data_IF_675109793233
#
_entry.id   IF_675109793233
#
_cell.length_a   1.000
_cell.length_b   1.000
_cell.length_c   1.000
_cell.angle_alpha   90.00
_cell.angle_beta   90.00
_cell.angle_gamma   90.00
#
_symmetry.space_group_name_H-M   'P 1'
#
loop_
_entity.id
_entity.type
_entity.pdbx_description
1 polymer ?
#
# COMPACT_ATOMS: atom_id res chain seq x y z
N UNK A 1 19.90 15.45 20.08
CA UNK A 1 19.78 16.06 18.65
C UNK A 1 20.81 16.62 17.78
N UNK A 2 21.07 15.93 16.86
CA UNK A 2 22.61 16.56 15.81
C UNK A 2 22.15 17.86 15.09
N UNK A 3 22.63 18.85 15.27
CA UNK A 3 22.18 20.30 14.52
C UNK A 3 21.51 20.30 12.90
N UNK A 4 22.27 18.87 12.72
CA UNK A 4 22.01 18.60 11.44
C UNK A 4 20.21 18.70 10.74
N UNK A 5 19.64 18.38 11.98
CA UNK A 5 17.80 18.93 11.65
C UNK A 5 17.38 19.22 12.51
N UNK A 6 17.74 20.92 12.40
CA UNK A 6 17.17 21.98 13.37
C UNK A 6 15.79 22.57 12.77
N UNK A 7 16.58 22.60 11.38
CA UNK A 7 14.87 22.82 10.16
C UNK A 7 15.30 21.86 8.42
N UNK A 8 15.15 20.84 8.90
CA UNK A 8 15.32 19.72 7.50
C UNK A 8 13.91 19.98 6.26
N UNK A 9 12.69 20.53 7.00
CA UNK A 9 11.79 20.47 6.24
C UNK A 9 11.55 21.92 5.53
N UNK A 10 11.74 21.58 3.59
CA UNK A 10 12.07 22.30 3.13
C UNK A 10 10.40 22.61 1.82
N UNK A 11 10.14 23.76 1.73
CA UNK A 11 8.53 23.50 0.95
C UNK A 11 8.78 24.68 -0.26
N UNK A 12 9.11 24.72 -1.46
CA UNK A 12 8.94 25.71 -2.57
C UNK A 12 8.20 26.66 -2.30
N UNK A 13 8.60 27.69 -2.71
CA UNK A 13 8.63 29.42 -2.94
C UNK A 13 6.98 29.02 -4.25
N UNK A 14 5.44 29.39 -4.13
CA UNK A 14 4.47 28.79 -4.56
C UNK A 14 4.90 30.07 -5.77
N UNK A 15 5.18 30.50 -6.46
CA UNK A 15 5.28 32.01 -7.42
C UNK A 15 4.11 32.49 -8.01
N UNK A 16 4.01 32.10 -8.62
CA UNK A 16 2.73 32.25 -9.61
C UNK A 16 1.53 30.96 -9.49
N UNK A 17 2.23 29.77 -8.87
CA UNK A 17 1.14 28.68 -8.60
C UNK A 17 0.01 29.02 -8.15
N UNK A 18 -1.39 27.95 -8.11
CA UNK A 18 -2.76 28.57 -7.48
C UNK A 18 -1.93 27.52 -5.99
N UNK A 19 -3.10 28.76 -5.20
CA UNK A 19 -3.00 28.06 -3.52
C UNK A 19 -4.01 26.80 -3.39
N UNK A 20 -3.45 25.86 -2.68
CA UNK A 20 -4.67 24.64 -2.43
C UNK A 20 -4.72 24.53 -0.81
N UNK A 21 -5.62 23.89 -0.37
CA UNK A 21 -5.93 23.63 1.01
C UNK A 21 -5.15 22.44 1.28
N UNK A 22 -5.77 21.82 2.32
CA UNK A 22 -5.01 20.51 3.15
C UNK A 22 -5.86 19.69 1.44
N UNK A 23 -4.35 18.50 1.36
CA UNK A 23 -5.28 17.25 0.48
C UNK A 23 -6.00 16.60 1.23
N UNK A 24 -7.10 16.50 0.04
CA UNK A 24 -8.07 15.52 -0.09
C UNK A 24 -7.53 14.31 -0.67
N UNK A 25 -6.79 14.44 -1.80
CA UNK A 25 -6.64 13.39 -2.49
C UNK A 25 -6.05 11.77 -1.51
N UNK A 26 -5.69 12.27 -0.42
CA UNK A 26 -5.39 11.30 0.56
C UNK A 26 -6.74 10.70 1.10
N UNK A 27 -7.70 10.87 1.17
CA UNK A 27 -9.15 10.49 1.26
C UNK A 27 -9.44 9.34 0.57
N UNK A 28 -9.09 8.79 -0.34
CA UNK A 28 -9.02 8.09 -1.40
C UNK A 28 -8.20 6.57 -0.74
N UNK A 29 -7.46 6.62 0.57
CA UNK A 29 -6.80 6.02 0.83
C UNK A 29 -7.06 5.95 2.96
N UNK A 30 -8.56 6.86 3.03
CA UNK A 30 -9.02 6.67 4.05
C UNK A 30 -9.57 5.11 4.96
N UNK A 31 -9.88 4.10 4.33
CA UNK A 31 -10.19 2.62 4.42
C UNK A 31 -8.83 1.90 5.50
N UNK A 32 -9.47 2.14 6.17
CA UNK A 32 -8.61 0.88 6.99
C UNK A 32 -7.78 -0.02 6.83
N UNK A 33 -7.87 -0.47 5.74
CA UNK A 33 -7.30 -1.67 5.03
C UNK A 33 -6.32 -1.55 4.54
N UNK A 34 -6.51 -0.55 3.51
CA UNK A 34 -5.44 0.07 2.28
C UNK A 34 -3.97 0.15 2.34
N UNK A 35 -3.60 0.53 3.72
CA UNK A 35 -2.73 0.73 4.22
C UNK A 35 -1.48 -0.45 3.97
N UNK A 36 -1.95 -1.39 4.87
CA UNK A 36 -1.29 -3.06 4.21
C UNK A 36 -1.07 -3.13 2.97
N UNK A 37 -2.46 -2.88 2.34
CA UNK A 37 -2.10 -3.21 0.88
C UNK A 37 -1.05 -2.74 -0.47
N UNK A 38 -1.44 -1.28 0.42
CA UNK A 38 -0.36 -0.03 -0.32
C UNK A 38 1.13 -0.99 -0.48
N UNK A 39 1.63 -0.43 1.13
CA UNK A 39 3.32 -1.17 0.76
C UNK A 39 3.29 -1.81 1.28
N UNK A 40 2.69 -3.53 1.01
CA UNK A 40 3.02 -4.65 0.92
C UNK A 40 3.53 -4.83 -0.75
N UNK A 41 2.54 -4.46 -1.28
CA UNK A 41 2.93 -4.25 -2.68
C UNK A 41 4.03 -3.36 -3.19
N UNK A 42 4.44 -1.77 -2.45
CA UNK A 42 5.66 -1.28 -2.74
C UNK A 42 6.84 -1.95 -2.79
N UNK A 43 6.48 -3.02 -1.08
CA UNK A 43 7.66 -3.67 -0.73
C UNK A 43 8.41 -4.84 -1.65
N UNK A 44 7.16 -5.56 -2.15
CA UNK A 44 7.10 -6.91 -2.82
C UNK A 44 7.51 -6.59 -4.16
N UNK A 45 7.35 -5.19 -5.14
CA UNK A 45 8.13 -4.62 -5.86
C UNK A 45 9.83 -4.53 -6.37
N UNK A 46 9.85 -4.00 -4.54
CA UNK A 46 11.57 -3.68 -4.53
C UNK A 46 11.96 -5.14 -3.99
N UNK A 47 11.67 -6.40 -4.19
CA UNK A 47 11.93 -7.46 -4.00
C UNK A 47 13.42 -7.47 -4.87
N UNK A 48 14.82 -8.08 -3.39
CA UNK A 48 16.30 -8.38 -3.92
C UNK A 48 15.99 -9.44 -4.59
N UNK A 49 17.46 -9.92 -5.59
CA UNK A 49 17.33 -11.49 -6.59
C UNK A 49 18.64 -11.59 -6.02
N UNK A 50 18.05 -13.37 -5.59
CA UNK A 50 19.74 -14.08 -5.18
C UNK A 50 20.35 -14.04 -6.57
N UNK A 51 21.63 -14.85 -6.20
CA UNK A 51 22.53 -15.11 -7.17
C UNK A 51 22.21 -16.30 -8.34
N UNK A 52 21.05 -16.27 -8.52
CA UNK A 52 20.13 -16.99 -9.51
C UNK A 52 19.17 -16.14 -10.54
N UNK A 53 19.08 -14.70 -9.80
CA UNK A 53 18.34 -13.91 -10.12
C UNK A 53 16.92 -14.57 -10.11
N UNK A 54 16.64 -15.40 -8.90
CA UNK A 54 15.28 -15.31 -8.45
C UNK A 54 15.09 -14.37 -7.40
N UNK A 55 13.76 -14.32 -7.01
CA UNK A 55 12.95 -13.22 -5.93
C UNK A 55 13.43 -13.62 -4.62
N UNK A 56 13.96 -13.06 -3.70
CA UNK A 56 14.06 -13.59 -2.20
C UNK A 56 12.29 -13.17 -1.78
N UNK A 57 12.75 -14.02 -0.93
CA UNK A 57 11.57 -14.33 -0.02
C UNK A 57 11.35 -12.64 0.75
N UNK A 58 10.31 -11.80 0.35
CA UNK A 58 10.29 -10.08 0.87
C UNK A 58 9.52 -10.21 2.55
N UNK A 59 10.14 -10.49 3.58
CA UNK A 59 9.58 -9.96 4.77
C UNK A 59 9.53 -8.56 5.18
N UNK A 60 8.18 -8.13 5.84
CA UNK A 60 7.66 -6.91 5.98
C UNK A 60 7.46 -6.81 7.10
N UNK A 61 8.13 -6.01 8.26
CA UNK A 61 7.37 -5.79 9.60
C UNK A 61 6.37 -4.65 9.66
N UNK A 62 5.91 -4.47 10.50
CA UNK A 62 4.84 -2.94 11.07
C UNK A 62 4.99 -2.95 12.54
N UNK A 63 5.45 -1.82 12.64
CA UNK A 63 5.85 -1.77 14.52
C UNK A 63 5.26 -0.62 14.54
N UNK A 64 4.07 -0.39 15.42
CA UNK A 64 3.59 0.71 16.39
C UNK A 64 4.48 0.75 17.67
N UNK A 65 4.97 2.04 17.71
CA UNK A 65 5.26 2.57 18.88
C UNK A 65 5.49 4.06 19.22
N UNK A 66 5.53 4.62 20.45
CA UNK A 66 5.52 6.07 21.07
C UNK A 66 6.58 6.17 21.02
N UNK A 67 6.84 7.28 20.38
CA UNK A 67 8.37 8.08 20.65
C UNK A 67 8.66 9.27 20.72
N UNK A 68 9.23 9.65 21.34
CA UNK A 68 9.11 11.33 21.89
C UNK A 68 9.37 12.28 21.05
N UNK A 69 8.44 13.20 21.03
CA UNK A 69 8.53 13.65 19.85
C UNK A 69 9.41 15.09 19.48
N UNK A 70 10.48 15.38 20.51
CA UNK A 70 11.85 15.51 20.29
C UNK A 70 12.78 14.70 19.14
N UNK A 71 11.90 13.85 18.81
CA UNK A 71 12.54 12.89 17.78
C UNK A 71 11.53 13.42 16.39
N UNK A 72 11.22 13.93 15.97
CA UNK A 72 10.30 14.59 15.21
C UNK A 72 11.54 15.33 14.17
N UNK A 73 11.79 14.69 13.27
CA UNK A 73 12.48 16.10 12.06
C UNK A 73 12.36 17.43 12.36
N UNK A 74 13.05 18.32 12.86
CA UNK A 74 12.52 19.68 12.51
C UNK A 74 11.34 20.01 13.38
N UNK A 75 11.32 19.47 14.53
CA UNK A 75 9.75 19.24 15.20
C UNK A 75 9.06 21.07 15.59
N UNK A 76 10.39 21.98 16.15
CA UNK A 76 9.91 23.19 16.69
C UNK A 76 9.62 24.43 15.07
N UNK A 77 10.58 23.82 14.03
CA UNK A 77 10.09 24.52 12.81
C UNK A 77 8.91 24.03 11.86
N UNK A 78 8.06 22.64 12.13
CA UNK A 78 7.65 22.03 11.52
C UNK A 78 6.07 22.80 12.28
N UNK A 79 6.09 22.97 13.76
CA UNK A 79 4.85 23.19 14.56
C UNK A 79 4.76 24.93 14.09
N UNK A 80 6.01 25.48 14.13
CA UNK A 80 5.73 27.19 13.03
C UNK A 80 5.05 27.30 11.66
N UNK A 81 5.24 26.10 10.69
CA UNK A 81 4.90 25.73 9.59
C UNK A 81 3.14 25.41 9.87
N UNK A 82 2.66 24.70 11.00
CA UNK A 82 1.56 24.34 11.46
C UNK A 82 0.80 25.82 11.30
N UNK A 83 1.25 26.45 12.82
CA UNK A 83 0.80 27.63 12.79
C UNK A 83 0.59 28.47 11.74
N UNK A 84 1.28 28.88 10.71
CA UNK A 84 1.19 29.69 9.37
C UNK A 84 0.35 29.47 8.61
N UNK A 85 -0.32 27.60 8.69
CA UNK A 85 -0.91 26.58 7.93
C UNK A 85 -2.56 26.68 8.35
N UNK A 86 -2.61 27.29 9.80
CA UNK A 86 -3.79 27.62 10.32
C UNK A 86 -4.56 29.18 10.46
N UNK A 87 -3.27 29.80 10.50
CA UNK A 87 -3.43 31.27 9.64
C UNK A 87 -3.87 31.71 8.83
N UNK A 88 -3.34 30.81 7.48
CA UNK A 88 -3.70 30.80 6.06
C UNK A 88 -5.67 30.33 6.28
N UNK A 89 -6.09 29.73 7.03
CA UNK A 89 -7.42 28.84 6.85
C UNK A 89 -7.92 30.08 7.72
N UNK A 90 -7.99 30.86 8.80
CA UNK A 90 -7.79 31.47 9.24
C UNK A 90 -8.51 32.61 8.61
N UNK A 91 -7.83 32.94 7.65
CA UNK A 91 -7.88 34.15 6.91
C UNK A 91 -8.66 34.33 5.48
N UNK A 92 -8.68 33.07 5.37
CA UNK A 92 -9.59 32.16 3.98
C UNK A 92 -11.47 32.44 4.82
N UNK A 93 -11.01 32.05 5.86
CA UNK A 93 -12.85 32.08 6.58
C UNK A 93 -13.54 33.60 6.90
N UNK A 94 -12.64 34.33 6.89
CA UNK A 94 -13.06 35.56 7.51
C UNK A 94 -13.24 36.72 6.22
N UNK A 95 -13.03 35.77 5.24
CA UNK A 95 -13.06 36.50 3.57
C UNK A 95 -14.63 36.11 3.42
N UNK A 96 -15.88 37.38 3.17
CA UNK A 96 -17.07 36.75 2.99
C UNK A 96 -17.36 35.59 1.61
N UNK A 97 -16.24 35.70 0.50
CA UNK A 97 -16.63 34.69 -0.71
C UNK A 97 -15.88 33.47 -0.43
N UNK A 98 -15.49 33.02 0.61
CA UNK A 98 -14.89 31.90 0.09
C UNK A 98 -15.50 30.64 1.44
N UNK A 99 -16.13 29.49 0.48
CA UNK A 99 -16.43 28.38 1.01
C UNK A 99 -15.05 27.41 1.27
N UNK A 100 -14.52 27.47 2.23
CA UNK A 100 -13.90 25.91 2.91
C UNK A 100 -14.97 24.61 2.75
N UNK A 101 -13.98 23.70 1.94
CA UNK A 101 -14.66 22.75 1.33
C UNK A 101 -15.12 21.87 2.57
N UNK A 102 -14.77 21.75 3.69
CA UNK A 102 -15.53 20.62 4.71
C UNK A 102 -15.14 20.87 6.04
N UNK A 103 -14.44 22.43 6.55
CA UNK A 103 -14.60 23.26 7.77
C UNK A 103 -14.13 22.51 8.66
N UNK A 104 -12.84 21.66 8.47
CA UNK A 104 -12.39 20.70 9.80
C UNK A 104 -10.51 20.79 9.48
N UNK A 105 -10.17 21.59 8.82
CA UNK A 105 -9.17 21.71 8.57
C UNK A 105 -8.30 22.57 9.48
N UNK A 106 -8.81 23.66 10.00
CA UNK A 106 -8.07 23.83 11.09
C UNK A 106 -8.02 22.50 12.26
N UNK A 107 -9.21 22.41 12.84
CA UNK A 107 -8.95 21.31 13.58
C UNK A 107 -8.03 20.31 13.21
N UNK A 108 -7.91 19.63 12.27
CA UNK A 108 -7.32 19.21 12.09
C UNK A 108 -5.42 19.51 11.86
N UNK A 109 -5.15 20.65 12.06
CA UNK A 109 -4.08 21.23 11.72
C UNK A 109 -3.80 21.62 13.63
N UNK A 110 -4.52 22.41 14.02
CA UNK A 110 -4.68 22.09 15.40
C UNK A 110 -4.35 20.69 16.14
N UNK A 111 -5.07 19.66 16.07
CA UNK A 111 -4.62 18.76 16.56
C UNK A 111 -3.44 17.93 15.88
N UNK A 112 -2.77 18.09 14.78
CA UNK A 112 -1.39 17.87 14.56
C UNK A 112 -0.41 18.66 15.40
N UNK A 113 -0.51 20.32 15.66
CA UNK A 113 0.06 20.61 16.46
C UNK A 113 0.43 20.14 18.23
N UNK A 114 -1.09 20.43 18.33
CA UNK A 114 -0.33 19.38 20.09
C UNK A 114 -0.70 18.33 19.94
N UNK A 115 -0.47 17.55 19.15
CA UNK A 115 0.24 15.84 18.89
C UNK A 115 1.61 16.32 19.26
N UNK A 116 2.61 17.20 18.31
CA UNK A 116 3.85 17.23 18.39
C UNK A 116 3.89 18.19 19.54
N UNK A 117 3.18 19.25 20.64
CA UNK A 117 3.76 19.42 21.81
C UNK A 117 3.36 18.93 22.79
N UNK A 118 3.05 17.72 22.67
CA UNK A 118 3.41 16.23 23.59
C UNK A 118 4.58 15.60 23.89
N UNK A 119 4.52 14.89 25.08
CA UNK A 119 5.87 14.17 24.99
C UNK A 119 6.02 13.19 23.98
N UNK A 120 5.45 12.11 23.82
CA UNK A 120 5.28 11.39 23.00
C UNK A 120 4.23 11.32 21.50
N UNK A 121 4.95 10.97 20.49
CA UNK A 121 3.85 10.90 19.43
C UNK A 121 3.92 9.24 19.21
N UNK A 122 2.80 8.57 18.63
CA UNK A 122 2.62 6.75 18.10
C UNK A 122 2.83 7.26 16.43
N UNK A 123 4.11 6.46 16.08
CA UNK A 123 4.63 6.22 15.09
C UNK A 123 4.16 4.64 14.59
N UNK A 124 4.05 4.18 13.40
CA UNK A 124 4.13 3.51 12.62
C UNK A 124 4.93 3.38 11.88
N UNK A 125 5.94 2.18 12.34
CA UNK A 125 7.46 1.78 11.36
C UNK A 125 7.38 1.06 10.37
N UNK A 126 7.15 1.44 9.47
CA UNK A 126 7.25 -0.01 8.40
C UNK A 126 9.19 -0.28 7.84
N UNK A 127 8.60 -1.40 8.01
CA UNK A 127 10.43 -2.10 7.81
C UNK A 127 10.63 -3.07 6.34
N UNK A 128 10.63 -3.18 6.09
CA UNK A 128 11.34 -3.84 4.53
C UNK A 128 12.56 -4.57 4.71
N UNK A 129 12.46 -5.77 4.29
CA UNK A 129 14.20 -6.74 4.50
C UNK A 129 13.74 -7.56 3.18
N UNK A 130 15.15 -7.97 2.10
CA UNK A 130 15.56 -8.61 1.16
C UNK A 130 15.06 -8.04 0.10
N UNK A 131 14.62 -6.43 0.39
CA UNK A 131 14.69 -5.55 -0.84
C UNK A 131 15.79 -4.47 -1.47
N UNK A 132 15.59 -4.26 -2.66
CA UNK A 132 16.74 -3.24 -2.61
C UNK A 132 17.11 -2.04 -2.16
N UNK A 133 16.16 -1.56 -1.44
CA UNK A 133 15.93 -0.05 -0.99
C UNK A 133 15.64 1.00 -1.43
N UNK A 134 15.18 1.73 -1.76
CA UNK A 134 15.16 3.29 -2.11
C UNK A 134 16.18 3.77 -3.10
N UNK A 135 16.52 3.43 -4.46
CA UNK A 135 17.75 3.45 -5.08
C UNK A 135 17.08 5.09 -5.79
N UNK A 136 17.94 5.68 -6.29
CA UNK A 136 17.78 6.94 -6.97
C UNK A 136 17.81 8.29 -6.02
N UNK A 137 17.62 9.27 -7.07
CA UNK A 137 17.72 10.84 -6.47
C UNK A 137 16.64 11.55 -6.58
N UNK A 138 17.36 12.72 -6.48
CA UNK A 138 16.33 13.95 -6.72
C UNK A 138 16.09 14.74 -8.22
N UNK A 139 16.85 14.33 -8.93
CA UNK A 139 16.79 14.61 -10.50
C UNK A 139 17.21 13.45 -11.57
N UNK A 140 16.80 12.49 -10.48
CA UNK A 140 16.96 10.83 -11.46
C UNK A 140 14.80 10.56 -11.79
N UNK A 141 14.35 11.47 -12.56
CA UNK A 141 12.93 10.80 -12.70
C UNK A 141 13.09 9.67 -13.18
N UNK A 142 11.86 8.68 -12.92
CA UNK A 142 11.89 7.39 -12.51
C UNK A 142 11.93 6.39 -11.60
N UNK A 143 13.63 7.01 -11.24
CA UNK A 143 13.77 6.54 -9.95
C UNK A 143 12.78 6.49 -9.02
N UNK A 144 13.11 4.95 -8.18
CA UNK A 144 12.30 4.58 -6.85
C UNK A 144 12.23 5.83 -5.89
N UNK A 145 13.35 6.58 -5.72
CA UNK A 145 13.70 7.64 -4.65
C UNK A 145 12.53 8.64 -5.18
N UNK A 146 12.52 9.41 -6.40
CA UNK A 146 12.01 9.96 -7.39
C UNK A 146 10.39 9.60 -7.41
N UNK A 147 9.86 8.84 -7.43
CA UNK A 147 8.59 8.45 -7.72
C UNK A 147 7.74 8.48 -6.11
N UNK A 148 8.39 8.22 -4.93
CA UNK A 148 8.00 7.83 -4.19
C UNK A 148 8.50 9.31 -3.00
N UNK A 149 9.12 10.05 -3.55
CA UNK A 149 8.90 11.52 -2.55
C UNK A 149 9.05 12.65 -3.41
N UNK A 150 9.02 12.60 -4.70
CA UNK A 150 8.56 13.84 -5.32
C UNK A 150 7.88 13.71 -6.48
N UNK A 151 7.41 12.40 -7.12
CA UNK A 151 6.29 12.55 -8.07
C UNK A 151 5.01 12.31 -7.03
N UNK A 152 3.95 13.13 -7.32
CA UNK A 152 2.59 13.07 -7.34
C UNK A 152 1.43 13.09 -8.88
N UNK A 153 1.01 11.09 -8.74
CA UNK A 153 0.20 11.00 -9.61
C UNK A 153 1.32 10.95 -10.90
N UNK A 154 2.42 10.65 -10.98
CA UNK A 154 3.60 10.33 -12.36
C UNK A 154 3.91 9.03 -12.21
N UNK A 155 3.34 8.19 -13.19
CA UNK A 155 3.70 6.85 -12.66
C UNK A 155 5.02 6.16 -14.36
N UNK A 156 5.68 5.97 -14.16
CA UNK A 156 6.56 4.96 -15.61
C UNK A 156 5.59 3.88 -16.27
N UNK A 157 5.10 3.57 -17.81
CA UNK A 157 4.78 2.70 -18.40
C UNK A 157 5.90 1.40 -18.63
N UNK A 158 6.70 1.59 -18.14
CA UNK A 158 7.25 0.52 -18.41
C UNK A 158 7.54 -0.52 -17.30
N UNK A 159 7.40 -1.44 -17.45
CA UNK A 159 7.49 -3.13 -16.52
C UNK A 159 6.38 -3.21 -15.77
N UNK A 160 6.11 -4.43 -15.58
CA UNK A 160 5.47 -5.00 -14.76
C UNK A 160 5.06 -4.84 -13.11
N UNK A 161 5.97 -4.05 -12.62
CA UNK A 161 6.40 -4.18 -11.66
C UNK A 161 5.77 -2.57 -10.91
N UNK A 162 5.61 -1.46 -11.63
CA UNK A 162 5.54 -0.05 -11.25
C UNK A 162 3.89 -0.06 -11.09
N UNK A 163 3.76 0.51 -9.76
CA UNK A 163 2.35 1.17 -9.32
C UNK A 163 2.00 2.17 -10.25
N UNK A 164 0.94 2.45 -10.63
CA UNK A 164 0.21 3.12 -11.91
C UNK A 164 0.21 4.33 -11.63
N UNK A 165 0.04 5.16 -10.39
CA UNK A 165 -0.64 6.07 -10.32
C UNK A 165 0.61 7.45 -9.65
N UNK A 166 1.58 6.83 -8.77
CA UNK A 166 2.52 7.35 -8.00
C UNK A 166 1.65 8.11 -6.72
N UNK A 167 0.51 7.58 -6.10
CA UNK A 167 0.14 7.91 -5.31
C UNK A 167 0.16 6.89 -4.02
N UNK A 168 1.58 6.14 -3.91
CA UNK A 168 1.74 5.36 -2.61
C UNK A 168 1.59 5.93 -1.76
N UNK A 169 2.54 7.25 -1.82
CA UNK A 169 2.84 8.35 -0.48
C UNK A 169 1.26 8.64 0.03
N UNK A 170 0.24 8.82 -0.71
CA UNK A 170 -0.77 9.64 -0.07
C UNK A 170 -1.26 8.39 0.75
N UNK A 171 -1.19 6.94 0.80
CA UNK A 171 -1.81 6.13 1.68
C UNK A 171 -0.83 6.26 3.24
N UNK A 172 0.46 6.82 3.18
CA UNK A 172 1.21 7.15 4.11
C UNK A 172 0.72 8.35 5.28
N UNK A 173 1.11 9.20 4.01
CA UNK A 173 0.23 10.65 4.51
C UNK A 173 -1.14 10.79 4.99
N UNK A 174 -1.96 9.87 4.49
CA UNK A 174 -3.60 9.47 4.56
C UNK A 174 -3.78 9.31 6.41
N UNK A 175 -2.48 8.41 7.04
CA UNK A 175 -2.40 7.64 7.89
C UNK A 175 -1.68 8.49 9.17
N UNK A 176 -1.19 9.40 8.68
CA UNK A 176 -0.84 10.82 9.54
C UNK A 176 -1.37 11.69 10.31
N UNK A 177 -1.72 11.66 11.05
CA UNK A 177 -2.44 13.12 11.89
C UNK A 177 -1.49 14.60 11.94
N UNK A 178 -0.03 14.36 11.67
CA UNK A 178 0.91 15.29 11.34
C UNK A 178 0.72 15.42 9.61
N UNK A 179 0.81 15.15 8.77
CA UNK A 179 0.32 14.91 7.63
C UNK A 179 1.53 15.38 7.05
N UNK A 180 2.84 13.75 7.54
CA UNK A 180 4.02 14.09 7.40
C UNK A 180 4.75 12.25 7.49
N UNK A 181 5.52 11.67 6.55
CA UNK A 181 6.24 10.31 6.93
C UNK A 181 7.53 10.53 6.35
N UNK A 182 8.40 10.07 6.67
CA UNK A 182 10.05 10.40 7.07
C UNK A 182 11.01 8.62 6.51
N UNK A 183 11.75 8.65 5.72
CA UNK A 183 12.13 7.52 5.49
C UNK A 183 13.62 7.04 5.87
N UNK A 184 14.39 6.05 5.77
CA UNK A 184 15.68 5.55 6.08
C UNK A 184 15.73 4.46 5.20
N UNK A 185 16.72 4.77 4.24
CA UNK A 185 16.72 3.78 3.31
C UNK A 185 18.17 3.13 2.92
N UNK A 186 18.74 1.90 3.42
CA UNK A 186 19.88 1.51 2.68
C UNK A 186 19.79 0.52 1.37
N UNK A 187 20.81 1.34 0.49
CA UNK A 187 20.88 -0.02 -1.03
C UNK A 187 22.55 0.30 -1.21
N UNK A 188 22.47 -0.74 -2.12
CA UNK A 188 24.27 -0.35 -3.34
C UNK A 188 23.53 0.20 -4.65
N UNK A 189 24.29 1.07 -4.93
CA UNK A 189 24.38 2.23 -6.24
C UNK A 189 25.07 1.24 -7.38
N UNK A 190 25.12 1.46 -8.60
CA UNK A 190 25.54 0.75 -9.64
C UNK A 190 26.98 0.19 -9.22
N UNK A 191 27.58 0.82 -8.64
CA UNK A 191 29.51 0.22 -8.48
C UNK A 191 29.35 -0.50 -7.41
N UNK A 192 28.22 -0.90 -6.36
CA UNK A 192 28.32 -2.14 -5.80
C UNK A 192 28.50 -1.03 -4.19
N UNK A 193 28.63 0.22 -4.15
CA UNK A 193 28.70 0.62 -3.01
C UNK A 193 28.05 1.29 -2.47
N UNK A 194 27.55 0.87 -0.74
CA UNK A 194 26.69 0.72 0.28
C UNK A 194 26.45 2.17 0.34
N UNK A 195 25.02 2.53 0.16
CA UNK A 195 24.44 4.00 0.45
C UNK A 195 23.44 4.42 1.44
N UNK A 196 23.34 5.02 1.89
CA UNK A 196 22.41 5.54 3.15
C UNK A 196 21.68 6.99 2.34
N UNK A 197 20.21 6.65 2.76
CA UNK A 197 19.56 7.51 2.62
C UNK A 197 18.17 8.09 3.82
N UNK A 198 18.28 9.14 3.70
CA UNK A 198 17.16 10.00 4.91
C UNK A 198 16.42 11.05 4.06
N UNK A 199 15.01 10.47 4.10
CA UNK A 199 14.16 11.54 3.28
C UNK A 199 12.99 11.69 3.70
N UNK A 200 11.78 12.64 3.23
CA UNK A 200 10.48 13.23 4.22
C UNK A 200 9.75 13.83 3.49
N UNK A 201 8.08 13.07 3.46
CA UNK A 201 7.35 14.01 2.47
C UNK A 201 6.15 14.85 3.64
N UNK A 202 5.90 16.04 3.58
CA UNK A 202 4.33 16.45 4.35
C UNK A 202 3.90 17.31 3.03
N UNK A 203 2.25 16.95 3.46
CA UNK A 203 1.51 17.42 2.30
C UNK A 203 0.49 18.19 3.70
N UNK A 204 0.46 19.59 3.66
CA UNK A 204 -0.16 20.81 4.16
C UNK A 204 -1.12 21.58 3.66
N UNK A 205 -1.30 23.00 3.61
CA UNK A 205 -2.16 23.77 2.45
C UNK A 205 -0.54 24.39 2.12
N UNK A 206 -1.43 25.16 1.41
CA UNK A 206 -0.65 26.87 1.04
C UNK A 206 -0.39 27.57 2.31
N UNK A 207 0.84 28.30 3.14
CA UNK A 207 1.12 28.80 4.03
C UNK A 207 2.38 29.79 3.62
N UNK A 208 2.33 30.61 4.70
CA UNK A 208 3.66 31.74 4.39
C UNK A 208 4.79 30.84 5.32
N UNK A 209 5.85 30.57 4.87
CA UNK A 209 7.23 30.46 5.43
C UNK A 209 7.42 31.15 6.73
N UNK A 210 8.04 30.43 7.52
CA UNK A 210 7.76 30.85 9.14
C UNK A 210 9.16 31.93 9.29
N UNK A 211 9.71 31.82 8.36
CA UNK A 211 11.15 32.17 8.68
C UNK A 211 11.35 33.40 6.98
N UNK A 212 11.05 33.32 5.62
CA UNK A 212 11.24 33.74 4.87
C UNK A 212 10.21 34.71 4.39
N UNK A 213 8.88 34.49 4.64
CA UNK A 213 7.79 35.46 4.70
C UNK A 213 7.20 35.20 2.90
N UNK A 214 7.56 34.01 2.18
CA UNK A 214 6.84 33.92 1.14
C UNK A 214 6.08 33.21 1.32
N UNK A 215 5.03 32.71 0.15
CA UNK A 215 4.07 31.90 0.02
C UNK A 215 4.52 30.67 -0.43
N UNK A 216 4.12 29.31 0.25
CA UNK A 216 5.16 28.10 -0.01
C UNK A 216 3.57 27.62 -0.98
N UNK A 217 4.41 25.95 -1.78
CA UNK A 217 3.71 25.28 -2.20
C UNK A 217 3.00 24.32 -0.74
N UNK A 218 2.12 23.41 -1.07
CA UNK A 218 1.31 23.03 -0.27
C UNK A 218 2.37 21.31 0.26
N UNK A 219 3.16 21.43 -0.55
CA UNK A 219 3.82 20.02 -0.55
C UNK A 219 5.64 20.29 0.03
N UNK A 220 5.91 19.66 1.13
CA UNK A 220 7.18 20.21 1.42
C UNK A 220 7.88 18.72 1.76
N UNK A 221 9.29 18.61 2.39
CA UNK A 221 10.15 17.83 1.68
C UNK A 221 11.49 17.76 3.11
N UNK A 222 11.94 16.36 3.40
CA UNK A 222 13.36 16.37 4.43
C UNK A 222 14.29 16.56 3.24
N UNK A 223 15.37 17.80 4.00
CA UNK A 223 16.50 17.51 3.05
C UNK A 223 17.57 19.06 3.29
N UNK A 224 18.27 18.96 2.46
CA UNK A 224 19.42 20.40 2.63
C UNK A 224 19.08 21.20 1.37
N UNK A 225 19.01 22.57 1.88
CA UNK A 225 18.75 23.41 0.45
C UNK A 225 20.24 23.56 0.16
N UNK A 226 20.34 23.36 -1.52
CA UNK A 226 21.38 23.64 -2.03
C UNK A 226 21.91 25.17 -2.18
N UNK A 227 20.80 25.65 -3.03
CA UNK A 227 20.19 26.50 -3.79
C UNK A 227 19.11 27.07 -3.24
N UNK A 228 18.99 28.75 -4.12
CA UNK A 228 17.46 29.15 -4.00
C UNK A 228 16.42 28.10 -4.61
N UNK A 229 16.73 27.39 -5.51
CA UNK A 229 15.78 26.15 -6.40
C UNK A 229 16.13 24.81 -6.42
N UNK A 230 17.31 24.43 -5.56
CA UNK A 230 17.30 23.04 -5.19
C UNK A 230 17.76 22.92 -3.71
N UNK A 231 16.94 21.54 -3.67
CA UNK A 231 17.43 20.98 -2.25
C UNK A 231 17.66 19.49 -2.36
N UNK A 232 18.10 18.63 -1.54
CA UNK A 232 18.75 17.41 -1.71
C UNK A 232 18.66 16.84 -0.48
N UNK A 233 18.18 14.75 -0.16
CA UNK A 233 17.74 14.27 0.95
C UNK A 233 19.37 14.06 1.72
N UNK A 234 19.15 14.00 2.87
CA UNK A 234 20.74 13.96 3.82
C UNK A 234 20.99 12.29 3.36
N UNK A 235 22.19 12.06 3.29
CA UNK A 235 23.12 10.94 2.37
C UNK A 235 24.26 10.82 3.01
N UNK A 236 24.84 9.63 3.55
CA UNK A 236 25.73 8.57 3.84
C UNK A 236 26.55 9.76 5.02
N UNK A 237 27.93 10.04 5.01
CA UNK A 237 28.25 11.10 5.87
C UNK A 237 27.05 11.86 7.40
N UNK A 238 25.98 12.72 6.05
CA UNK A 238 25.26 13.42 7.06
C UNK A 238 24.11 12.46 8.23
N UNK A 239 24.31 11.54 7.77
CA UNK A 239 23.47 10.28 9.00
C UNK A 239 24.18 9.87 10.03
N UNK A 240 25.33 9.48 9.91
CA UNK A 240 26.52 8.79 11.08
C UNK A 240 25.73 9.65 12.81
N UNK A 241 25.05 10.51 12.71
CA UNK A 241 24.69 10.90 14.01
C UNK A 241 23.09 11.09 14.25
N UNK A 242 22.64 10.60 13.19
CA UNK A 242 21.19 10.37 12.89
C UNK A 242 20.70 9.43 14.10
N UNK A 243 19.99 9.80 15.24
CA UNK A 243 19.18 8.89 16.47
C UNK A 243 17.60 8.41 15.49
N UNK A 244 17.97 6.93 15.14
CA UNK A 244 16.52 6.36 14.38
C UNK A 244 16.14 5.14 15.77
N UNK A 245 15.30 5.56 15.80
CA UNK A 245 14.83 3.97 16.57
C UNK A 245 15.01 2.77 16.37
N UNK A 246 15.28 2.45 15.18
CA UNK A 246 16.00 1.11 14.28
C UNK A 246 17.36 1.57 13.52
N UNK A 247 18.21 0.83 13.60
CA UNK A 247 19.24 -0.07 13.36
C UNK A 247 18.86 -0.47 11.77
N UNK A 248 20.06 0.09 10.46
CA UNK A 248 19.49 -0.93 9.58
C UNK A 248 21.36 -1.44 8.93
N UNK A 249 21.82 -2.81 8.89
CA UNK A 249 22.89 -3.29 8.41
C UNK A 249 22.47 -3.62 7.02
N UNK A 250 21.46 -4.08 6.78
CA UNK A 250 21.12 -4.66 5.21
C UNK A 250 20.26 -3.97 4.64
N UNK A 251 20.44 -4.15 3.05
CA UNK A 251 19.74 -3.18 2.24
C UNK A 251 17.90 -3.39 2.67
N UNK A 252 17.21 -2.30 2.69
CA UNK A 252 15.71 -1.70 2.78
C UNK A 252 15.67 -0.73 3.24
N UNK A 253 14.01 -0.49 3.69
CA UNK A 253 13.39 0.71 3.70
C UNK A 253 12.97 0.31 5.22
N UNK A 254 13.17 1.68 6.05
CA UNK A 254 12.41 1.50 7.14
C UNK A 254 11.33 3.38 6.85
N UNK A 255 9.93 2.74 7.19
CA UNK A 255 9.01 3.92 6.69
C UNK A 255 8.59 4.37 7.90
N UNK A 256 8.55 5.67 8.53
CA UNK A 256 7.70 6.30 9.61
C UNK A 256 6.98 7.21 9.61
N UNK A 257 5.90 6.35 9.55
CA UNK A 257 4.37 7.50 9.96
C UNK A 257 3.96 8.02 11.37
N UNK A 258 4.23 9.19 11.02
CA UNK A 258 4.64 10.42 12.21
C UNK A 258 3.02 10.52 12.62
N UNK A 259 2.72 10.53 13.72
CA UNK A 259 0.93 10.30 14.31
C UNK A 259 0.49 9.62 13.69
N UNK A 260 0.83 8.43 13.66
CA UNK A 260 -0.27 7.39 13.31
C UNK A 260 -1.46 7.60 13.63
N UNK A 261 -2.51 7.48 12.63
CA UNK A 261 -4.01 7.91 13.16
C UNK A 261 -4.47 6.00 12.86
N UNK A 262 -5.18 5.95 14.06
CA UNK A 262 -5.37 4.34 14.46
C UNK A 262 -6.64 4.04 15.48
N UNK A 263 -6.99 2.79 15.32
CA UNK A 263 -8.49 2.69 16.63
C UNK A 263 -7.88 1.77 17.48
N UNK A 264 -7.29 2.41 18.52
CA UNK A 264 -6.77 1.16 19.84
C UNK A 264 -6.96 -0.28 20.29
N UNK A 265 -6.56 -0.90 19.83
CA UNK A 265 -6.92 -2.52 20.11
C UNK A 265 -7.71 -2.99 18.96
N UNK A 266 -7.80 -2.27 17.53
CA UNK A 266 -8.03 -2.99 16.28
C UNK A 266 -6.99 -2.71 15.00
N UNK A 267 -6.52 -1.70 14.79
CA UNK A 267 -5.60 -1.17 14.24
C UNK A 267 -4.58 -2.58 13.53
N UNK A 268 -3.98 -3.31 14.34
CA UNK A 268 -3.61 -4.52 13.97
C UNK A 268 -4.27 -5.49 13.35
N UNK A 269 -5.75 -5.38 13.54
CA UNK A 269 -6.50 -6.57 12.97
C UNK A 269 -7.01 -6.10 11.33
N UNK A 270 -6.86 -4.62 11.28
CA UNK A 270 -7.53 -4.16 9.82
C UNK A 270 -6.04 -4.72 9.07
N UNK A 271 -5.18 -3.89 9.75
CA UNK A 271 -3.68 -4.21 8.54
C UNK A 271 -3.86 -5.51 8.63
N UNK A 272 -3.53 -6.90 9.08
CA UNK A 272 -3.59 -8.51 9.17
C UNK A 272 -4.59 -8.76 7.78
N UNK A 273 -6.26 -8.37 8.32
CA UNK A 273 -7.04 -8.29 7.18
C UNK A 273 -6.66 -7.99 5.46
N UNK A 274 -5.77 -6.55 5.58
CA UNK A 274 -5.92 -5.90 4.31
C UNK A 274 -4.46 -7.12 3.73
N UNK A 275 -3.78 -7.22 4.34
CA UNK A 275 -2.00 -7.95 4.30
C UNK A 275 -3.04 -9.14 3.52
N UNK A 276 -3.74 -9.92 4.45
CA UNK A 276 -3.84 -11.59 3.61
C UNK A 276 -5.46 -10.96 2.46
N UNK A 277 -5.71 -10.54 3.07
CA UNK A 277 -6.94 -10.03 1.48
C UNK A 277 -5.98 -10.04 0.17
N UNK A 278 -5.07 -9.16 0.22
CA UNK A 278 -4.30 -8.47 -1.18
C UNK A 278 -3.47 -9.87 -1.22
N UNK A 279 -2.61 -10.59 -0.36
CA UNK A 279 -1.67 -11.14 -0.80
C UNK A 279 -1.49 -12.74 0.16
N UNK A 280 -2.70 -13.38 -0.26
CA UNK A 280 -2.27 -14.51 0.61
C UNK A 280 -1.96 -15.54 -0.50
N UNK A 281 -1.97 -15.54 -1.82
CA UNK A 281 -1.18 -15.94 -2.60
C UNK A 281 0.35 -16.23 -2.64
N UNK A 282 0.69 -15.03 -2.53
CA UNK A 282 2.08 -14.27 -2.38
C UNK A 282 2.45 -14.98 -1.13
N UNK A 283 1.89 -14.38 -0.03
CA UNK A 283 1.96 -15.77 1.33
C UNK A 283 2.46 -17.00 1.17
N UNK A 284 1.34 -17.57 0.41
CA UNK A 284 1.60 -19.37 0.06
C UNK A 284 2.51 -19.73 -0.60
N UNK A 285 3.09 -18.88 -1.66
CA UNK A 285 3.99 -18.87 -2.86
C UNK A 285 5.61 -18.50 -2.33
N UNK A 286 5.78 -18.16 -0.56
CA UNK A 286 6.80 -18.08 -0.24
C UNK A 286 7.37 -16.68 -0.65
N UNK A 287 6.80 -15.44 -1.51
CA UNK A 287 7.24 -14.59 -2.00
C UNK A 287 7.18 -13.19 -1.06
N UNK A 288 6.32 -13.22 -0.03
CA UNK A 288 6.34 -11.92 0.94
C UNK A 288 5.66 -13.08 2.65
N UNK A 289 6.27 -12.18 3.60
CA UNK A 289 5.47 -12.67 4.71
C UNK A 289 5.43 -11.29 5.82
N UNK A 290 4.75 -11.74 6.90
CA UNK A 290 4.50 -10.21 7.62
C UNK A 290 4.72 -10.24 8.95
N UNK A 291 5.13 -9.22 9.58
CA UNK A 291 5.16 -9.20 11.03
C UNK A 291 4.09 -7.78 11.89
N UNK A 292 3.80 -8.17 12.84
CA UNK A 292 2.79 -6.94 13.10
C UNK A 292 3.19 -6.91 14.58
N UNK A 293 4.03 -5.43 14.92
CA UNK A 293 4.42 -5.54 16.77
C UNK A 293 3.63 -4.38 17.07
N UNK A 294 3.58 -4.47 18.60
CA UNK A 294 3.39 -3.10 19.49
C UNK A 294 4.53 -3.14 20.02
N UNK A 295 5.63 -2.46 19.63
CA UNK A 295 7.22 -2.08 20.53
C UNK A 295 6.53 -1.60 21.58
N UNK A 296 5.72 -0.84 21.87
CA UNK A 296 5.12 -0.41 22.86
C UNK A 296 4.97 -1.16 24.53
N UNK A 297 4.44 -2.37 24.09
CA UNK A 297 4.31 -3.55 24.77
C UNK A 297 5.32 -4.39 24.73
N UNK A 298 6.42 -4.37 23.76
CA UNK A 298 7.62 -5.47 23.22
C UNK A 298 6.83 -7.08 22.68
N UNK A 299 5.44 -6.80 22.60
CA UNK A 299 4.33 -7.94 21.78
C UNK A 299 4.87 -8.43 20.33
N UNK A 300 4.89 -9.23 19.91
CA UNK A 300 4.50 -9.86 18.39
C UNK A 300 3.48 -10.30 18.06
N UNK A 301 2.23 -9.65 17.71
CA UNK A 301 1.17 -9.45 17.51
C UNK A 301 0.82 -10.27 16.57
N UNK A 302 0.96 -10.30 15.49
CA UNK A 302 0.56 -11.56 14.41
C UNK A 302 2.21 -11.60 13.52
N UNK A 303 2.25 -13.09 13.51
CA UNK A 303 3.04 -13.42 12.19
C UNK A 303 2.46 -14.45 11.38
N UNK A 304 2.41 -14.01 10.21
CA UNK A 304 1.77 -14.08 8.51
C UNK A 304 2.79 -14.77 7.93
N UNK A 305 2.85 -16.04 7.59
CA UNK A 305 3.70 -16.57 6.67
C UNK A 305 2.92 -17.95 6.09
N UNK A 306 3.94 -18.44 5.07
CA UNK A 306 3.77 -20.00 4.34
C UNK A 306 3.28 -20.97 5.23
N UNK A 307 3.75 -20.84 6.33
CA UNK A 307 3.85 -22.36 7.18
C UNK A 307 2.50 -21.94 8.26
N UNK A 308 2.00 -21.08 8.33
CA UNK A 308 0.88 -20.56 9.19
C UNK A 308 -0.65 -20.56 8.52
N UNK A 309 -0.38 -19.92 7.43
CA UNK A 309 -1.29 -19.02 6.87
C UNK A 309 -2.68 -19.64 7.33
N UNK A 310 -3.13 -21.14 7.18
CA UNK A 310 -4.30 -21.47 6.79
C UNK A 310 -4.83 -21.54 8.77
N UNK A 311 -4.14 -22.22 9.40
CA UNK A 311 -4.40 -21.62 10.75
C UNK A 311 -4.35 -20.45 11.54
N UNK A 312 -3.56 -19.52 10.71
CA UNK A 312 -3.17 -18.19 10.81
C UNK A 312 -4.83 -17.58 10.51
N UNK A 313 -5.57 -17.49 9.49
CA UNK A 313 -6.40 -17.39 8.72
C UNK A 313 -7.89 -17.28 9.82
N UNK A 314 -7.78 -18.79 10.31
CA UNK A 314 -8.67 -19.13 11.12
C UNK A 314 -8.87 -18.22 12.38
N UNK A 315 -7.44 -18.64 13.49
CA UNK A 315 -7.26 -17.40 14.14
C UNK A 315 -7.73 -16.12 14.35
N UNK A 316 -7.53 -15.71 13.32
CA UNK A 316 -7.98 -14.03 12.90
C UNK A 316 -9.22 -13.53 12.84
N UNK A 317 -9.68 -14.95 12.35
CA UNK A 317 -11.68 -14.96 12.37
C UNK A 317 -12.05 -14.59 13.54
N UNK A 318 -11.14 -15.43 14.63
CA UNK A 318 -12.49 -15.80 15.55
C UNK A 318 -11.34 -14.01 16.88
N UNK A 319 -10.43 -13.77 16.28
CA UNK A 319 -10.24 -12.45 17.14
C UNK A 319 -10.79 -10.91 16.24
N UNK A 320 -11.32 -11.22 15.29
CA UNK A 320 -12.07 -9.99 14.17
C UNK A 320 -13.60 -10.29 15.27
N UNK A 321 -13.78 -11.20 15.12
CA UNK A 321 -15.15 -11.43 16.03
C UNK A 321 -15.28 -11.36 17.32
N UNK A 322 -14.48 -11.60 17.68
CA UNK A 322 -13.78 -11.26 19.31
C UNK A 322 -13.96 -9.58 19.82
N UNK A 323 -12.71 -9.21 18.96
CA UNK A 323 -12.51 -7.57 19.36
C UNK A 323 -12.88 -6.74 18.54
N UNK A 324 -13.95 -6.89 17.59
CA UNK A 324 -14.62 -6.07 16.48
C UNK A 324 -15.89 -6.65 16.40
N UNK A 325 -16.69 -5.29 15.67
CA UNK A 325 -17.75 -5.85 14.91
C UNK A 325 -17.94 -6.81 14.07
N UNK A 326 -18.95 -8.05 14.59
CA UNK A 326 -18.42 -9.13 13.68
C UNK A 326 -19.30 -8.67 11.54
N UNK A 327 -19.77 -7.69 11.51
CA UNK A 327 -20.31 -7.23 10.44
C UNK A 327 -18.49 -6.85 9.90
N UNK A 328 -17.34 -6.59 10.10
CA UNK A 328 -16.39 -6.76 9.78
C UNK A 328 -15.61 -7.37 8.46
N UNK A 329 -16.35 -8.93 9.54
CA UNK A 329 -15.62 -10.26 8.69
C UNK A 329 -16.87 -10.39 7.69
N UNK A 330 -16.77 -9.65 6.53
CA UNK A 330 -17.69 -9.70 5.48
C UNK A 330 -17.61 -10.98 4.66
N UNK A 331 -18.21 -10.75 3.70
CA UNK A 331 -18.28 -11.74 2.64
C UNK A 331 -16.91 -11.52 1.32
N UNK A 332 -16.41 -10.66 1.85
CA UNK A 332 -15.14 -10.83 1.06
C UNK A 332 -13.97 -11.79 2.09
N UNK A 333 -13.89 -11.40 3.05
CA UNK A 333 -13.33 -12.02 4.31
C UNK A 333 -13.08 -13.40 3.91
N UNK A 334 -14.49 -14.06 3.95
CA UNK A 334 -15.32 -14.88 3.83
C UNK A 334 -14.56 -16.14 2.07
N UNK A 335 -14.61 -14.84 1.37
CA UNK A 335 -14.20 -15.41 0.17
C UNK A 335 -12.71 -16.07 0.02
N UNK A 336 -11.93 -15.26 1.01
CA UNK A 336 -10.78 -15.66 1.41
C UNK A 336 -10.09 -16.83 1.77
N UNK A 337 -11.54 -17.71 2.46
CA UNK A 337 -10.97 -18.81 3.02
C UNK A 337 -11.28 -19.78 1.68
N UNK A 338 -12.16 -19.59 0.72
CA UNK A 338 -12.32 -20.54 -0.24
C UNK A 338 -11.26 -20.31 -1.12
N UNK A 339 -10.78 -19.35 -1.41
CA UNK A 339 -9.36 -18.95 -2.10
C UNK A 339 -8.27 -19.55 -1.35
N UNK A 340 -8.01 -19.77 -0.76
CA UNK A 340 -6.51 -20.35 0.61
C UNK A 340 -7.07 -21.76 0.17
N UNK A 341 -8.53 -22.79 0.20
CA UNK A 341 -8.95 -23.93 -0.44
C UNK A 341 -8.42 -24.14 -1.98
N UNK A 342 -8.29 -23.22 -2.88
CA UNK A 342 -7.84 -23.60 -3.97
C UNK A 342 -6.38 -23.71 -4.35
N UNK A 343 -5.32 -22.90 -3.42
CA UNK A 343 -4.07 -23.03 -3.13
C UNK A 343 -3.43 -24.07 -2.17
N UNK A 344 -4.24 -24.51 -1.15
CA UNK A 344 -3.50 -25.26 -0.49
C UNK A 344 -2.80 -26.80 -0.94
N UNK A 345 -2.18 -27.68 0.06
CA UNK A 345 -1.59 -29.24 -0.36
C UNK A 345 -2.71 -29.94 -0.62
N UNK A 346 -2.79 -30.90 -1.68
CA UNK A 346 -3.56 -31.51 -1.97
C UNK A 346 -3.84 -32.72 -0.75
N UNK A 347 -3.04 -32.99 -0.17
CA UNK A 347 -3.02 -33.73 1.23
C UNK A 347 -3.97 -33.49 2.29
N UNK A 348 -4.56 -32.26 2.11
CA UNK A 348 -4.95 -31.29 3.18
C UNK A 348 -6.27 -31.07 2.75
N UNK A 349 -6.61 -31.83 1.30
CA UNK A 349 -7.80 -31.44 0.57
C UNK A 349 -9.09 -32.78 1.25
N UNK A 350 -10.40 -32.18 1.97
CA UNK A 350 -11.39 -33.50 2.11
C UNK A 350 -11.50 -34.21 0.87
N UNK A 351 -11.69 -35.89 0.69
CA UNK A 351 -11.59 -36.64 -0.16
C UNK A 351 -13.02 -36.33 -0.83
N UNK A 352 -14.03 -35.81 -0.28
CA UNK A 352 -15.17 -35.00 -1.29
C UNK A 352 -14.94 -33.96 -1.85
N UNK A 353 -13.83 -33.29 -2.03
CA UNK A 353 -13.60 -32.11 -2.77
C UNK A 353 -12.83 -32.04 -4.04
N UNK A 354 -12.69 -31.24 -5.15
CA UNK A 354 -12.28 -31.52 -6.48
C UNK A 354 -11.76 -30.23 -6.64
N UNK A 355 -10.07 -30.59 -7.06
CA UNK A 355 -9.59 -29.02 -7.44
C UNK A 355 -9.26 -29.38 -8.91
N UNK A 356 -9.24 -28.80 -10.16
CA UNK A 356 -8.93 -28.13 -11.18
C UNK A 356 -8.02 -26.89 -11.53
N UNK A 357 -7.05 -27.40 -11.92
CA UNK A 357 -6.20 -25.90 -12.87
C UNK A 357 -6.31 -26.56 -14.22
N UNK A 358 -6.96 -25.21 -14.80
CA UNK A 358 -6.98 -25.18 -16.40
C UNK A 358 -6.20 -23.56 -16.79
N UNK A 359 -5.81 -24.27 -18.02
CA UNK A 359 -4.76 -23.02 -18.66
C UNK A 359 -5.73 -22.70 -19.72
N UNK A 360 -5.96 -21.35 -19.56
CA UNK A 360 -7.45 -20.89 -21.00
C UNK A 360 -6.20 -19.79 -21.80
N UNK A 361 -6.20 -19.75 -23.24
CA UNK A 361 -5.39 -19.23 -24.00
C UNK A 361 -6.50 -17.71 -24.19
N UNK A 362 -5.99 -16.65 -23.89
CA UNK A 362 -6.84 -14.93 -24.52
C UNK A 362 -5.88 -14.47 -25.30
N UNK A 363 -6.55 -13.59 -26.19
CA UNK A 363 -5.82 -13.32 -27.47
C UNK A 363 -5.09 -12.21 -26.79
N UNK A 364 -4.02 -11.35 -27.23
CA UNK A 364 -3.54 -10.71 -27.43
C UNK A 364 -2.68 -10.62 -25.31
N UNK A 365 -2.78 -11.50 -24.94
CA UNK A 365 -1.64 -11.38 -23.55
C UNK A 365 -1.58 -13.34 -23.20
N UNK A 366 -1.38 -14.20 -24.20
CA UNK A 366 -1.62 -15.51 -23.60
C UNK A 366 -2.23 -15.88 -22.86
N UNK A 367 -1.00 -16.97 -21.95
CA UNK A 367 -2.15 -17.84 -20.99
C UNK A 367 -2.20 -17.27 -19.56
N UNK A 368 -3.41 -17.70 -19.27
CA UNK A 368 -4.30 -17.19 -17.95
C UNK A 368 -4.03 -18.52 -16.67
N UNK A 369 -4.20 -18.58 -15.90
CA UNK A 369 -4.16 -20.17 -15.34
C UNK A 369 -5.45 -19.52 -13.93
N UNK A 370 -6.42 -20.94 -14.35
CA UNK A 370 -7.71 -20.67 -13.44
C UNK A 370 -7.35 -21.82 -12.74
N UNK A 371 -7.50 -21.57 -11.28
CA UNK A 371 -7.45 -22.69 -10.39
C UNK A 371 -9.07 -22.79 -9.58
N UNK A 372 -9.82 -23.87 -9.72
CA UNK A 372 -11.31 -23.94 -8.85
C UNK A 372 -11.45 -25.05 -7.88
N UNK A 373 -11.19 -24.95 -6.67
CA UNK A 373 -11.68 -25.84 -5.61
C UNK A 373 -13.76 -26.09 -5.53
N UNK A 374 -13.90 -27.06 -5.74
CA UNK A 374 -15.03 -27.59 -5.28
C UNK A 374 -15.87 -28.49 -4.17
N UNK A 375 -16.46 -28.49 -3.57
CA UNK A 375 -17.12 -29.43 -2.60
C UNK A 375 -18.73 -29.28 -1.97
N UNK A 376 -18.86 -30.43 -2.57
CA UNK A 376 -20.14 -30.28 -2.37
C UNK A 376 -21.32 -30.33 -0.72
N UNK A 377 -20.11 -30.90 -0.02
CA UNK A 377 -20.43 -30.93 1.47
C UNK A 377 -19.91 -29.51 2.01
N UNK A 378 -19.17 -28.60 1.29
CA UNK A 378 -18.48 -27.45 2.10
C UNK A 378 -19.39 -26.11 1.72
N UNK A 379 -20.53 -25.95 2.74
CA UNK A 379 -21.50 -24.69 2.42
C UNK A 379 -20.44 -23.24 3.00
N UNK A 380 -19.45 -23.16 2.59
CA UNK A 380 -18.70 -22.13 3.38
C UNK A 380 -18.12 -21.15 2.47
N UNK A 381 -18.21 -22.44 0.97
CA UNK A 381 -17.84 -21.77 -0.40
C UNK A 381 -18.75 -20.60 -0.53
N UNK A 382 -18.13 -19.11 -1.10
CA UNK A 382 -18.74 -18.26 -1.58
C UNK A 382 -19.74 -18.26 -3.07
N UNK A 383 -19.34 -19.26 -3.50
CA UNK A 383 -19.44 -18.96 -5.17
C UNK A 383 -19.14 -17.82 -5.40
N UNK A 384 -17.57 -17.37 -5.37
CA UNK A 384 -17.04 -15.88 -5.36
C UNK A 384 -15.40 -17.05 -6.80
N UNK A 385 -15.12 -15.56 -7.33
CA UNK A 385 -13.91 -15.87 -8.08
C UNK A 385 -12.89 -14.83 -7.60
N UNK A 386 -11.34 -15.01 -8.26
CA UNK A 386 -11.04 -13.49 -7.94
C UNK A 386 -10.09 -12.94 -9.38
N UNK A 387 -9.96 -12.47 -9.77
CA UNK A 387 -7.95 -12.41 -10.69
C UNK A 387 -7.50 -11.73 -10.00
N UNK A 388 -6.06 -12.24 -9.87
CA UNK A 388 -4.87 -11.56 -9.49
C UNK A 388 -4.13 -11.67 -10.70
N UNK A 389 -2.76 -10.36 -9.99
CA UNK A 389 -2.03 -10.46 -10.82
C UNK A 389 -0.66 -10.48 -10.32
N UNK A 390 0.79 -10.20 -10.85
CA UNK A 390 1.97 -9.86 -10.37
C UNK A 390 2.12 -8.66 -9.54
N UNK A 391 2.86 -8.52 -8.63
CA UNK A 391 3.13 -9.77 -7.97
C UNK A 391 2.51 -10.44 -6.72
N UNK A 392 1.61 -11.53 -7.31
CA UNK A 392 0.25 -12.50 -6.78
C UNK A 392 -0.12 -11.86 -6.16
N UNK A 393 -0.58 -10.51 -6.22
CA UNK A 393 -1.95 -9.58 -5.65
C UNK A 393 -3.24 -9.58 -6.13
N UNK A 394 -4.08 -9.79 -4.86
CA UNK A 394 -5.69 -10.45 -5.60
C UNK A 394 -6.22 -8.25 -5.47
N UNK A 395 -7.12 -8.71 -7.14
CA UNK A 395 -7.12 -7.26 -7.69
C UNK A 395 -8.87 -7.10 -7.43
N UNK A 396 -9.75 -8.29 -7.81
CA UNK A 396 -11.14 -8.08 -7.56
C UNK A 396 -11.75 -9.21 -7.57
N UNK A 397 -12.84 -9.56 -7.00
CA UNK A 397 -13.90 -10.37 -6.63
C UNK A 397 -15.24 -10.66 -7.55
N UNK A 398 -15.43 -11.39 -8.15
CA UNK A 398 -16.64 -11.59 -9.08
C UNK A 398 -17.49 -12.49 -8.23
N UNK A 399 -18.79 -12.69 -8.33
CA UNK A 399 -19.57 -13.97 -8.28
C UNK A 399 -20.38 -13.96 -9.52
N UNK A 400 -20.51 -15.44 -8.93
CA UNK A 400 -20.85 -16.31 -10.16
C UNK A 400 -21.91 -17.65 -9.34
N UNK A 401 -23.22 -17.40 -9.62
CA UNK A 401 -24.04 -18.85 -9.13
C UNK A 401 -24.01 -19.68 -10.07
N UNK A 402 -23.37 -20.88 -9.53
CA UNK A 402 -23.47 -22.86 -10.05
C UNK A 402 -24.09 -23.35 -8.88
N UNK A 403 -25.15 -24.55 -9.45
CA UNK A 403 -25.33 -25.72 -8.39
C UNK A 403 -24.33 -25.83 -7.44
N UNK A 404 -23.74 -26.22 -7.80
CA UNK A 404 -22.41 -26.63 -6.30
C UNK A 404 -21.86 -25.75 -5.81
N UNK A 405 -21.31 -25.53 -4.38
CA UNK A 405 -20.56 -24.48 -3.93
C UNK A 405 -19.15 -24.20 -4.36
N UNK A 406 -18.01 -23.22 -4.62
CA UNK A 406 -16.76 -23.03 -5.54
C UNK A 406 -16.39 -21.85 -4.96
N UNK A 407 -14.75 -22.11 -4.75
CA UNK A 407 -14.43 -20.93 -4.99
C UNK A 407 -13.25 -21.17 -6.33
N UNK A 408 -12.79 -19.86 -6.70
CA UNK A 408 -11.74 -19.89 -8.17
C UNK A 408 -11.18 -18.76 -8.06
N UNK A 409 -9.61 -18.70 -8.77
CA UNK A 409 -8.44 -17.82 -8.46
C UNK A 409 -8.27 -17.98 -9.90
N UNK A 410 -8.26 -16.89 -10.64
CA UNK A 410 -7.14 -16.40 -11.79
C UNK A 410 -6.04 -15.84 -11.63
N UNK A 411 -5.55 -16.65 -12.37
CA UNK A 411 -3.92 -15.49 -12.48
C UNK A 411 -3.56 -15.29 -13.45
N UNK A 412 -3.52 -14.01 -13.76
CA UNK A 412 -2.56 -13.66 -14.95
C UNK A 412 -0.72 -13.86 -14.79
N UNK A 413 -0.54 -14.51 -15.99
CA UNK A 413 0.73 -15.42 -16.15
C UNK A 413 1.70 -14.30 -16.98
N UNK A 414 0.94 -13.44 -17.63
CA UNK A 414 2.39 -12.93 -18.59
C UNK A 414 2.31 -11.36 -18.32
N UNK A 415 3.36 -11.05 -18.57
CA UNK A 415 3.34 -9.30 -18.71
C UNK A 415 2.58 -8.42 -19.85
N UNK A 416 2.56 -8.86 -20.93
CA UNK A 416 0.71 -8.65 -21.34
C UNK A 416 -0.21 -8.15 -20.36
N UNK A 417 -0.41 -9.18 -20.49
CA UNK A 417 -1.81 -9.47 -19.03
C UNK A 417 -2.05 -8.49 -17.43
N UNK A 418 -0.45 -8.82 -17.34
CA UNK A 418 -0.53 -7.60 -16.31
C UNK A 418 -0.60 -6.28 -16.65
N UNK A 419 0.12 -6.05 -17.66
CA UNK A 419 -0.04 -4.28 -18.11
C UNK A 419 -1.33 -3.61 -18.48
N UNK A 420 -1.98 -5.06 -19.23
CA UNK A 420 -3.67 -4.69 -19.47
C UNK A 420 -4.20 -4.37 -18.17
N UNK A 421 -4.13 -5.76 -17.18
CA UNK A 421 -5.20 -5.62 -15.83
C UNK A 421 -4.90 -4.06 -15.11
N UNK A 422 -3.29 -3.59 -14.80
CA UNK A 422 -2.71 -2.69 -14.13
C UNK A 422 -3.60 -1.07 -15.20
N UNK A 423 -3.50 -0.89 -16.28
CA UNK A 423 -4.13 -0.37 -16.76
C UNK A 423 -5.37 0.19 -16.71
N UNK A 424 -6.25 -0.61 -16.00
CA UNK A 424 -7.63 -0.51 -15.94
C UNK A 424 -7.84 -0.45 -14.21
N UNK A 425 -6.89 -0.02 -13.41
CA UNK A 425 -6.66 -0.35 -11.74
C UNK A 425 -7.09 1.20 -11.61
N UNK A 426 -7.69 1.12 -10.50
CA UNK A 426 -8.16 2.27 -9.86
C UNK A 426 -6.61 2.72 -8.59
N UNK A 427 -6.40 3.93 -8.36
CA UNK A 427 -5.70 4.32 -7.62
C UNK A 427 -5.03 3.18 -6.46
N UNK A 428 -6.22 2.67 -6.00
CA UNK A 428 -6.09 1.53 -4.54
C UNK A 428 -6.34 0.15 -4.78
N UNK A 429 -5.56 0.26 -6.06
CA UNK A 429 -6.01 -1.37 -6.95
C UNK A 429 -7.16 -2.55 -6.74
N UNK A 430 -8.03 -2.07 -6.08
CA UNK A 430 -9.23 -2.60 -5.97
C UNK A 430 -10.47 -2.50 -6.86
N UNK A 431 -10.56 -1.53 -7.98
CA UNK A 431 -11.32 -1.64 -9.03
C UNK A 431 -10.49 -1.21 -10.06
N UNK A 432 -11.55 -2.30 -10.82
CA UNK A 432 -10.82 -2.18 -12.70
C UNK A 432 -12.40 -1.29 -13.27
N UNK A 433 -12.03 -0.15 -14.59
CA UNK A 433 -12.67 0.43 -14.94
C UNK A 433 -11.68 1.29 -16.17
N UNK A 434 -12.55 1.07 -17.26
CA UNK A 434 -12.19 1.75 -18.70
C UNK A 434 -11.61 2.91 -18.23
N UNK A 435 -12.16 4.03 -17.39
CA UNK A 435 -12.29 4.72 -17.13
C UNK A 435 -10.64 5.18 -16.61
N UNK A 436 -10.09 4.43 -16.25
CA UNK A 436 -8.54 4.56 -15.44
C UNK A 436 -7.41 4.42 -16.65
N UNK A 437 -8.28 4.12 -17.70
CA UNK A 437 -6.96 3.32 -18.92
C UNK A 437 -6.84 4.94 -19.72
N UNK A 438 -5.53 5.23 -20.38
CA UNK A 438 -5.50 6.22 -21.20
C UNK A 438 -6.39 6.33 -22.69
N UNK A 439 -6.67 7.13 -23.07
CA UNK A 439 -7.87 7.31 -24.28
C UNK A 439 -7.64 6.25 -25.57
N UNK A 440 -6.39 6.06 -25.69
CA UNK A 440 -5.72 5.29 -26.78
C UNK A 440 -5.89 3.77 -26.28
N UNK A 441 -5.52 3.35 -25.89
CA UNK A 441 -5.50 1.88 -24.87
C UNK A 441 -7.12 1.31 -24.59
N UNK A 442 -8.31 2.15 -24.18
CA UNK A 442 -9.10 2.32 -23.28
C UNK A 442 -10.25 1.10 -23.60
N UNK A 443 -10.58 1.29 -25.20
CA UNK A 443 -11.51 -0.17 -25.93
C UNK A 443 -10.69 -1.22 -26.01
N UNK A 444 -9.27 -1.28 -26.28
CA UNK A 444 -8.28 -2.35 -26.61
C UNK A 444 -8.21 -3.44 -25.10
N UNK A 445 -7.84 -2.59 -24.26
CA UNK A 445 -7.75 -2.97 -22.46
C UNK A 445 -8.87 -3.35 -22.12
N UNK A 446 -10.18 -2.65 -21.94
CA UNK A 446 -11.37 -3.20 -21.61
C UNK A 446 -11.78 -4.42 -22.73
N UNK A 447 -11.81 -4.79 -23.70
CA UNK A 447 -12.45 -5.44 -24.37
C UNK A 447 -11.14 -6.93 -23.69
N UNK A 448 -10.28 -7.22 -24.24
CA UNK A 448 -9.29 -8.25 -23.41
C UNK A 448 -9.65 -8.62 -22.23
N UNK A 449 -9.88 -7.19 -21.00
CA UNK A 449 -10.10 -7.95 -19.48
C UNK A 449 -11.65 -8.34 -19.72
N UNK A 450 -12.53 -8.21 -20.40
CA UNK A 450 -14.18 -8.92 -20.98
C UNK A 450 -14.00 -9.84 -21.71
N UNK A 451 -12.72 -10.15 -22.38
CA UNK A 451 -12.83 -11.57 -22.78
C UNK A 451 -12.26 -12.67 -21.94
N UNK A 452 -10.84 -11.99 -20.51
CA UNK A 452 -10.54 -12.53 -19.61
C UNK A 452 -12.04 -13.14 -18.88
N UNK A 453 -12.82 -12.80 -18.60
CA UNK A 453 -14.31 -12.02 -17.90
C UNK A 453 -15.32 -13.45 -18.22
N UNK A 454 -15.21 -13.48 -19.90
CA UNK A 454 -16.01 -14.40 -20.53
C UNK A 454 -15.68 -15.72 -20.35
N UNK A 455 -13.97 -15.88 -20.65
CA UNK A 455 -13.54 -17.15 -20.77
C UNK A 455 -13.29 -17.99 -19.27
N UNK A 456 -12.92 -17.19 -18.34
CA UNK A 456 -13.32 -17.78 -16.68
C UNK A 456 -14.75 -17.75 -16.23
N UNK A 457 -15.68 -17.62 -16.72
CA UNK A 457 -16.72 -17.74 -16.60
C UNK A 457 -17.62 -19.35 -17.49
N UNK A 458 -17.04 -18.99 -18.93
CA UNK A 458 -17.35 -20.17 -19.34
C UNK A 458 -16.43 -21.41 -18.91
N UNK A 459 -15.62 -21.37 -18.60
CA UNK A 459 -14.64 -23.02 -17.59
C UNK A 459 -15.36 -22.91 -16.51
N UNK A 460 -15.52 -22.02 -15.93
CA UNK A 460 -16.62 -22.28 -14.31
C UNK A 460 -17.61 -22.88 -14.74
N UNK A 461 -18.20 -22.56 -15.83
CA UNK A 461 -19.88 -23.12 -16.16
C UNK A 461 -19.88 -24.72 -16.56
N UNK A 462 -18.46 -24.85 -17.14
CA UNK A 462 -17.63 -26.45 -17.60
C UNK A 462 -17.99 -27.83 -16.74
N UNK A 463 -17.62 -26.92 -15.17
CA UNK A 463 -17.50 -28.09 -13.90
C UNK A 463 -18.59 -28.26 -13.20
N UNK A 464 -19.82 -27.68 -13.43
CA UNK A 464 -21.40 -28.24 -13.66
C UNK A 464 -21.59 -29.65 -14.23
N UNK A 465 -21.99 -30.25 -13.26
CA UNK A 465 -22.62 -31.91 -13.63
C UNK A 465 -23.53 -31.16 -14.38
N UNK A 466 -23.74 -31.76 -16.23
CA UNK A 466 -24.78 -31.81 -16.77
C UNK A 466 -25.91 -33.07 -16.07
N UNK A 467 -26.83 -32.20 -15.93
CA UNK A 467 -28.14 -32.60 -15.62
C UNK A 467 -28.24 -34.10 -16.81
N UNK A 468 -28.42 -35.36 -16.14
CA UNK A 468 -28.74 -36.11 -17.08
C UNK A 468 -30.09 -35.71 -17.69
N UNK A 469 -30.44 -35.35 -18.51
CA UNK A 469 -31.68 -35.43 -19.56
C UNK A 469 -31.90 -36.94 -19.47
N UNK A 470 -33.04 -36.88 -18.45
CA UNK A 470 -33.40 -38.19 -18.46
C UNK A 470 -34.24 -38.46 -20.03
N UNK A 471 -33.66 -39.99 -20.29
CA UNK A 471 -34.06 -40.82 -21.23
C UNK A 471 -35.47 -40.94 -21.00
N UNK A 472 -36.10 -40.29 -21.30
CA UNK A 472 -37.59 -40.73 -20.84
C UNK A 472 -37.68 -41.80 -22.08
N UNK A 473 -37.91 -42.83 -21.76
CA UNK A 473 -38.18 -44.70 -22.81
C UNK A 473 -39.84 -44.29 -22.40
#
# INVERSE_FOLDING_TARGET
>A
MSKLLENPWYFDRLGLGKEKGLNNESDIFKDKDNLGLETAQNCRNSCAKDEKEDDLEVCVEYRLKNIATSNFPGRDNYIKRLEKAIEFFQTKQNSKNTTLSNGNEIEELQNAKELLESDTIPVLIIRDFSTQGVIGGEFEELSPYYRLIKSGGISSNQGSNAGKYGHGQNALIAKSSVKAFTLYSQFEDNNQNKQTLFAGNSVLCTHFDPELNYKTQHTGFIGKVIDQERWKSYRNEDLENLDLPYYRDENGTDIYIWGFSYEKNKWDLYLAMGLIKGFFQAIREKKINFKIYDDNSSNLLHDINHQNLDKYFNSLEDEVKTRMDKRIWNSEMQSIKGFLKCTCDENMLPSSSLRKTFFIEVDHIGKIELIIYQDKKDYELTKNWCIMRQPLMKIKNYKKSLGIPYNAICKIMTDEGNEVIKSLEDPTHLKLKPAYCNSEDRAKNWGIYLNIVSKVKEQIDSIEPKSNQSEDI
#
